data_IF_162287757698
#
_entry.id   IF_162287757698
#
_cell.length_a   1.000
_cell.length_b   1.000
_cell.length_c   1.000
_cell.angle_alpha   90.00
_cell.angle_beta   90.00
_cell.angle_gamma   90.00
#
_symmetry.space_group_name_H-M   'P 1'
#
loop_
_entity.id
_entity.type
_entity.pdbx_description
1 polymer ?
#
# COMPACT_ATOMS: atom_id res chain seq x y z
N UNK A 1 -45.81 9.76 -14.64
CA UNK A 1 -44.11 9.23 -14.61
C UNK A 1 -43.78 9.73 -13.24
N UNK A 2 -44.04 8.59 -12.31
CA UNK A 2 -43.72 8.53 -10.81
C UNK A 2 -42.43 8.22 -11.10
N UNK A 3 -41.18 9.05 -10.21
CA UNK A 3 -40.25 9.01 -10.35
C UNK A 3 -39.87 8.57 -8.70
N UNK A 4 -39.18 7.42 -8.86
CA UNK A 4 -38.68 6.75 -8.14
C UNK A 4 -37.74 7.61 -7.10
N UNK A 5 -37.94 8.10 -6.39
CA UNK A 5 -37.55 9.00 -5.05
C UNK A 5 -37.05 7.72 -4.08
N UNK A 6 -35.47 8.13 -3.78
CA UNK A 6 -34.49 7.62 -2.74
C UNK A 6 -35.20 8.43 -1.39
N UNK A 7 -35.49 7.34 -0.52
CA UNK A 7 -35.68 7.68 0.74
C UNK A 7 -35.54 9.20 1.45
N UNK A 8 -34.29 9.68 0.82
CA UNK A 8 -34.04 11.18 1.68
C UNK A 8 -34.75 12.03 0.40
N UNK A 9 -35.14 11.64 -0.47
CA UNK A 9 -35.71 12.59 -1.82
C UNK A 9 -36.80 12.93 -1.38
N UNK A 10 -37.97 11.30 -1.07
CA UNK A 10 -39.52 11.13 -0.27
C UNK A 10 -39.24 12.36 0.56
N UNK A 11 -38.54 12.31 1.46
CA UNK A 11 -38.60 13.14 3.20
C UNK A 11 -38.47 14.64 2.32
N UNK A 12 -37.83 14.89 1.74
CA UNK A 12 -37.03 16.52 0.88
C UNK A 12 -38.53 16.37 0.61
N UNK A 13 -39.51 16.56 -0.31
CA UNK A 13 -40.50 16.73 -0.65
C UNK A 13 -41.54 17.05 0.14
N UNK A 14 -41.78 16.05 1.61
CA UNK A 14 -42.76 16.24 2.24
C UNK A 14 -42.45 17.58 2.92
N UNK A 15 -41.29 18.22 3.29
CA UNK A 15 -40.65 19.37 3.70
C UNK A 15 -41.43 20.24 3.40
N UNK A 16 -40.72 20.18 1.73
CA UNK A 16 -41.16 20.95 0.93
C UNK A 16 -42.46 21.51 1.21
N UNK A 17 -43.47 20.38 0.78
CA UNK A 17 -44.86 20.71 0.70
C UNK A 17 -45.68 21.49 2.02
N UNK A 18 -44.82 21.17 3.33
CA UNK A 18 -45.32 21.45 4.94
C UNK A 18 -44.85 23.34 4.46
N UNK A 19 -43.38 23.41 4.68
CA UNK A 19 -43.06 24.51 4.74
C UNK A 19 -44.17 25.74 3.31
N UNK A 20 -44.12 25.15 1.70
CA UNK A 20 -44.89 25.79 1.23
C UNK A 20 -46.99 26.24 1.59
N UNK A 21 -47.23 24.66 2.13
CA UNK A 21 -48.29 25.21 2.88
C UNK A 21 -48.03 25.91 4.22
N UNK A 22 -47.39 25.89 4.73
CA UNK A 22 -47.30 26.84 6.12
C UNK A 22 -47.26 28.37 5.40
N UNK A 23 -45.99 28.61 4.73
CA UNK A 23 -45.99 30.08 3.91
C UNK A 23 -47.23 30.72 3.31
N UNK A 24 -48.14 30.03 2.44
CA UNK A 24 -49.05 29.80 1.77
C UNK A 24 -50.34 30.25 2.85
N UNK A 25 -50.26 29.58 4.03
CA UNK A 25 -51.37 30.16 4.78
C UNK A 25 -50.78 31.34 5.61
N UNK A 26 -49.85 31.46 6.07
CA UNK A 26 -49.09 32.85 6.56
C UNK A 26 -49.42 33.91 5.87
N UNK A 27 -49.41 33.80 4.54
CA UNK A 27 -48.90 34.84 3.61
C UNK A 27 -50.53 35.20 3.18
N UNK A 28 -51.65 34.33 3.25
CA UNK A 28 -53.30 34.56 2.90
C UNK A 28 -53.77 35.17 4.76
N UNK A 29 -53.17 34.40 5.61
CA UNK A 29 -53.33 35.29 6.97
C UNK A 29 -53.17 36.51 7.16
N UNK A 30 -51.99 36.98 6.47
CA UNK A 30 -51.51 38.43 6.41
C UNK A 30 -51.68 39.16 5.83
N UNK A 31 -52.30 38.53 4.22
CA UNK A 31 -52.86 39.49 3.45
C UNK A 31 -54.38 39.54 3.47
N UNK A 32 -54.90 39.05 4.75
CA UNK A 32 -55.98 39.27 5.35
C UNK A 32 -55.77 40.50 6.35
N UNK A 33 -55.16 40.14 7.26
CA UNK A 33 -54.68 41.23 8.56
C UNK A 33 -54.54 42.40 7.74
N UNK A 34 -54.01 42.22 6.24
CA UNK A 34 -53.45 43.73 6.16
C UNK A 34 -54.67 44.71 5.33
N UNK A 35 -55.82 44.01 5.10
CA UNK A 35 -56.96 44.29 4.57
C UNK A 35 -57.92 45.22 6.17
N UNK A 36 -57.59 45.49 7.29
CA UNK A 36 -57.86 46.08 8.33
C UNK A 36 -57.15 47.08 8.23
N UNK A 37 -57.81 48.18 7.32
CA UNK A 37 -58.19 50.12 7.61
C UNK A 37 -56.26 50.12 7.75
N UNK A 38 -55.59 50.08 6.45
CA UNK A 38 -54.33 50.95 6.51
C UNK A 38 -54.77 51.85 6.02
N UNK A 39 -54.47 53.32 6.79
CA UNK A 39 -54.99 54.96 6.51
C UNK A 39 -55.53 55.20 7.94
N UNK A 40 -56.25 55.00 9.04
CA UNK A 40 -55.73 55.52 10.37
C UNK A 40 -54.69 55.70 11.13
N UNK A 41 -53.44 55.51 11.10
CA UNK A 41 -51.89 55.77 11.10
C UNK A 41 -52.05 56.73 11.11
N UNK A 42 -52.48 57.91 10.27
CA UNK A 42 -52.63 59.34 9.66
C UNK A 42 -52.79 60.23 11.05
N UNK A 43 -54.15 59.74 11.51
CA UNK A 43 -54.38 60.59 12.88
C UNK A 43 -53.24 60.25 14.08
N UNK A 44 -52.99 59.94 13.92
CA UNK A 44 -52.06 59.11 15.41
C UNK A 44 -50.50 58.43 15.13
N UNK A 45 -50.05 59.83 14.41
CA UNK A 45 -48.02 59.43 14.49
C UNK A 45 -47.81 58.35 15.64
N UNK A 46 -46.55 57.36 14.92
CA UNK A 46 -46.84 56.36 15.97
C UNK A 46 -45.96 56.48 16.99
N UNK A 47 -45.59 57.72 17.40
CA UNK A 47 -44.91 58.09 18.23
C UNK A 47 -45.94 58.54 19.90
N UNK A 48 -47.16 58.54 19.46
CA UNK A 48 -48.28 59.13 20.10
C UNK A 48 -49.20 58.33 20.77
N UNK A 49 -48.71 56.53 20.17
CA UNK A 49 -49.60 55.86 20.66
C UNK A 49 -49.17 55.74 22.39
N UNK A 50 -49.62 55.44 23.34
CA UNK A 50 -49.41 55.46 24.44
C UNK A 50 -49.05 54.23 24.28
N UNK A 51 -47.38 54.10 25.17
CA UNK A 51 -46.36 52.48 25.21
C UNK A 51 -47.27 51.33 25.60
N UNK A 52 -46.45 50.35 25.33
CA UNK A 52 -47.42 49.04 26.37
C UNK A 52 -46.86 49.57 27.88
N UNK A 53 -48.24 48.96 28.62
CA UNK A 53 -48.16 49.60 30.10
C UNK A 53 -47.26 48.14 30.39
N UNK A 54 -46.44 48.89 31.52
CA UNK A 54 -45.79 48.26 32.46
C UNK A 54 -45.73 46.50 32.63
N UNK A 55 -47.28 46.37 33.21
CA UNK A 55 -47.78 45.12 33.68
C UNK A 55 -47.79 44.07 32.08
N UNK A 56 -48.13 44.51 30.95
CA UNK A 56 -47.96 44.16 30.26
C UNK A 56 -46.53 43.56 29.33
N UNK A 57 -45.64 44.59 29.84
CA UNK A 57 -44.25 43.91 29.28
C UNK A 57 -43.65 43.34 30.42
N UNK A 58 -43.72 43.42 31.92
CA UNK A 58 -43.08 42.62 32.76
C UNK A 58 -43.79 41.07 32.66
N UNK A 59 -45.39 41.26 32.59
CA UNK A 59 -46.06 40.10 32.70
C UNK A 59 -46.05 39.23 31.68
N UNK A 60 -46.99 39.53 30.38
CA UNK A 60 -46.91 38.07 29.64
C UNK A 60 -46.24 38.20 28.40
N UNK A 61 -45.61 39.40 28.12
CA UNK A 61 -44.46 39.60 27.00
C UNK A 61 -43.02 39.05 27.57
N UNK A 62 -42.86 39.21 28.45
CA UNK A 62 -42.13 38.85 29.07
C UNK A 62 -41.43 37.67 29.71
N UNK A 63 -43.10 37.29 30.07
CA UNK A 63 -43.01 35.47 30.18
C UNK A 63 -43.18 34.88 29.06
N UNK A 64 -43.35 35.10 27.92
CA UNK A 64 -43.66 34.22 26.61
C UNK A 64 -41.87 34.29 26.22
N UNK A 65 -41.43 35.52 26.23
CA UNK A 65 -39.58 35.45 26.27
C UNK A 65 -39.19 35.04 26.87
N UNK A 66 -39.61 34.42 28.00
CA UNK A 66 -38.50 33.64 29.21
C UNK A 66 -38.98 32.44 28.79
N UNK A 67 -40.40 31.98 28.52
CA UNK A 67 -40.28 30.94 28.49
C UNK A 67 -40.00 30.11 26.84
N UNK A 68 -39.67 30.93 25.68
CA UNK A 68 -39.31 30.58 24.56
C UNK A 68 -37.65 30.27 24.92
N UNK A 69 -37.34 31.28 25.83
CA UNK A 69 -35.83 30.85 26.14
C UNK A 69 -35.52 30.07 26.74
N UNK A 70 -36.02 29.42 27.81
CA UNK A 70 -36.08 28.26 28.59
C UNK A 70 -36.64 27.36 27.80
N UNK A 71 -37.30 27.49 27.03
CA UNK A 71 -37.22 26.07 25.54
C UNK A 71 -36.35 25.63 24.90
N UNK A 72 -35.58 26.83 24.58
CA UNK A 72 -34.41 26.65 23.12
C UNK A 72 -33.21 26.48 24.45
N UNK A 73 -33.43 26.54 26.02
CA UNK A 73 -32.44 26.32 26.32
C UNK A 73 -32.12 25.12 26.69
N UNK A 74 -33.24 24.54 26.93
CA UNK A 74 -33.75 22.76 26.97
C UNK A 74 -33.48 21.77 25.61
N UNK A 75 -34.14 22.57 24.68
CA UNK A 75 -34.04 21.68 23.18
C UNK A 75 -32.21 22.01 23.27
N UNK A 76 -31.89 22.72 23.30
CA UNK A 76 -29.99 22.91 23.51
C UNK A 76 -29.21 21.99 24.56
N UNK A 77 -29.93 22.00 26.12
CA UNK A 77 -29.42 21.24 26.56
C UNK A 77 -29.94 19.36 26.59
N UNK A 78 -30.53 18.98 25.86
CA UNK A 78 -30.99 17.70 25.94
C UNK A 78 -30.66 16.92 24.22
N UNK A 79 -30.35 18.13 23.35
CA UNK A 79 -30.33 18.01 21.93
C UNK A 79 -28.82 17.82 21.49
N UNK A 80 -28.15 18.81 22.43
CA UNK A 80 -26.11 18.40 22.11
C UNK A 80 -26.12 17.20 22.93
N UNK A 81 -26.23 16.67 24.00
CA UNK A 81 -25.94 15.41 24.61
C UNK A 81 -26.22 14.54 23.81
N UNK A 82 -27.48 14.15 23.21
CA UNK A 82 -28.03 13.25 22.36
C UNK A 82 -27.40 13.06 21.02
N UNK A 83 -27.22 14.43 20.39
CA UNK A 83 -26.19 14.47 19.00
C UNK A 83 -24.61 14.03 19.00
N UNK A 84 -24.19 14.25 20.63
CA UNK A 84 -22.71 13.82 20.57
C UNK A 84 -22.87 12.24 20.84
N UNK A 85 -23.87 11.68 21.61
CA UNK A 85 -23.54 10.33 22.03
C UNK A 85 -23.79 9.39 20.52
N UNK A 86 -24.38 10.08 19.49
CA UNK A 86 -24.07 9.57 17.80
C UNK A 86 -23.21 9.80 17.35
N UNK A 87 -22.15 10.52 17.76
CA UNK A 87 -20.89 11.60 16.84
C UNK A 87 -20.02 10.29 17.04
N UNK A 88 -19.78 9.64 17.98
CA UNK A 88 -18.51 8.27 17.40
C UNK A 88 -19.13 7.83 16.48
N UNK A 89 -20.06 7.00 15.76
CA UNK A 89 -20.39 6.23 15.06
C UNK A 89 -20.33 7.25 13.60
N UNK A 90 -20.53 8.50 13.76
CA UNK A 90 -20.47 9.55 12.53
C UNK A 90 -19.41 9.48 12.32
N UNK A 91 -18.43 9.98 13.11
CA UNK A 91 -16.95 9.54 13.08
C UNK A 91 -16.44 8.46 12.33
N UNK A 92 -16.71 7.61 13.16
CA UNK A 92 -16.23 6.29 11.93
C UNK A 92 -16.94 6.11 10.94
N UNK A 93 -17.96 6.06 10.41
CA UNK A 93 -18.49 6.00 8.69
C UNK A 93 -17.88 7.06 8.13
N UNK A 94 -17.49 8.42 8.42
CA UNK A 94 -16.91 9.29 7.99
C UNK A 94 -15.30 8.80 7.35
N UNK A 95 -14.92 7.97 8.41
CA UNK A 95 -13.18 7.50 8.15
C UNK A 95 -13.58 6.50 7.19
N UNK A 96 -14.48 5.61 7.20
CA UNK A 96 -14.99 4.45 6.20
C UNK A 96 -14.92 5.14 4.71
N UNK A 97 -15.97 5.85 4.90
CA UNK A 97 -16.11 6.83 3.26
C UNK A 97 -15.08 7.30 2.66
N UNK A 98 -14.25 8.14 3.67
CA UNK A 98 -12.37 8.56 3.35
C UNK A 98 -11.73 7.52 2.61
N UNK A 99 -11.70 6.55 3.22
CA UNK A 99 -10.54 5.07 3.06
C UNK A 99 -11.35 4.66 2.17
N UNK A 100 -12.64 4.73 1.06
CA UNK A 100 -13.01 3.88 0.34
C UNK A 100 -13.02 5.18 -1.09
N UNK A 101 -12.89 6.49 -0.90
CA UNK A 101 -12.44 7.21 -1.66
C UNK A 101 -11.22 7.48 -2.02
N UNK A 102 -10.14 7.15 -0.88
CA UNK A 102 -8.96 6.87 -1.22
C UNK A 102 -8.46 5.77 -1.92
N UNK A 103 -8.85 4.47 -1.97
CA UNK A 103 -8.98 3.34 -2.48
C UNK A 103 -9.19 3.48 -3.82
N UNK A 104 -10.62 4.22 -3.89
CA UNK A 104 -11.08 4.14 -5.55
C UNK A 104 -10.62 5.18 -6.27
N UNK A 105 -10.07 6.56 -5.70
CA UNK A 105 -8.66 7.16 -6.45
C UNK A 105 -7.77 7.13 -6.71
N UNK A 106 -7.31 6.24 -6.13
CA UNK A 106 -5.77 5.33 -6.23
C UNK A 106 -6.14 4.30 -7.42
N UNK A 107 -7.04 3.60 -7.13
CA UNK A 107 -7.56 2.72 -8.22
C UNK A 107 -7.81 2.95 -10.16
N UNK A 108 -8.20 4.28 -9.92
CA UNK A 108 -8.26 5.54 -10.63
C UNK A 108 -6.90 5.90 -11.89
N UNK A 109 -6.29 6.38 -10.85
CA UNK A 109 -5.22 6.52 -11.26
C UNK A 109 -4.06 5.66 -11.60
N UNK A 110 -3.93 4.43 -10.68
CA UNK A 110 -3.66 2.99 -10.96
C UNK A 110 -3.95 2.59 -12.92
N UNK A 111 -5.09 2.55 -12.65
CA UNK A 111 -5.43 2.41 -14.06
C UNK A 111 -5.72 3.42 -15.42
N UNK A 112 -6.12 4.72 -15.01
CA UNK A 112 -6.17 5.84 -16.07
C UNK A 112 -5.24 6.82 -16.52
N UNK A 113 -5.39 7.23 -14.62
CA UNK A 113 -4.63 8.20 -14.62
C UNK A 113 -2.73 7.99 -14.60
N UNK A 114 -2.08 7.63 -14.17
CA UNK A 114 -0.65 7.10 -14.13
C UNK A 114 -0.35 6.08 -14.78
N UNK A 115 -1.56 5.10 -15.37
CA UNK A 115 -1.14 4.12 -15.97
C UNK A 115 -0.12 2.64 -15.26
N UNK A 116 -0.24 2.89 -13.93
CA UNK A 116 0.63 1.60 -13.59
C UNK A 116 0.26 0.45 -13.89
N UNK A 117 -1.04 0.04 -13.93
CA UNK A 117 -1.74 -1.51 -14.97
C UNK A 117 -0.60 -1.65 -15.62
N UNK A 118 -0.03 -0.56 -16.82
CA UNK A 118 0.72 -1.06 -17.75
C UNK A 118 1.35 -1.50 -17.86
N UNK A 119 3.01 -1.33 -16.80
CA UNK A 119 3.67 -2.27 -16.45
C UNK A 119 3.44 -3.14 -15.32
N UNK A 120 2.87 -2.93 -14.16
CA UNK A 120 2.61 -3.78 -13.13
C UNK A 120 1.29 -4.56 -12.94
N UNK A 121 0.55 -4.76 -14.21
CA UNK A 121 -1.03 -5.31 -14.84
C UNK A 121 -2.03 -5.59 -13.22
N UNK A 122 -2.80 -5.92 -13.62
CA UNK A 122 -4.25 -5.40 -13.09
C UNK A 122 -3.98 -6.12 -12.01
N UNK A 123 -4.49 -5.13 -10.98
CA UNK A 123 -4.08 -5.96 -9.40
C UNK A 123 -3.15 -6.13 -9.11
N UNK A 124 -1.52 -5.73 -9.61
CA UNK A 124 -0.14 -5.77 -9.17
C UNK A 124 0.51 -6.94 -9.46
N UNK A 125 -0.58 -7.61 -10.65
CA UNK A 125 0.05 -9.15 -10.36
C UNK A 125 1.57 -9.05 -11.01
N UNK A 126 1.90 -8.07 -11.39
CA UNK A 126 3.77 -7.42 -12.24
C UNK A 126 3.41 -8.21 -13.90
N UNK A 127 4.05 -7.83 -14.90
CA UNK A 127 3.75 -7.26 -15.85
C UNK A 127 5.50 -6.92 -16.84
N UNK A 128 5.23 -7.07 -18.39
CA UNK A 128 6.76 -5.88 -18.78
C UNK A 128 6.50 -5.02 -19.13
N UNK A 129 7.29 -4.12 -19.54
CA UNK A 129 7.82 -2.85 -20.04
C UNK A 129 8.37 -2.86 -20.87
N UNK A 130 8.36 -2.04 -22.13
CA UNK A 130 9.35 -1.50 -23.05
C UNK A 130 10.30 -0.72 -22.34
N UNK A 131 11.83 -1.33 -22.67
CA UNK A 131 12.27 0.08 -22.24
C UNK A 131 14.04 0.02 -23.27
N UNK A 132 14.75 1.15 -23.81
CA UNK A 132 15.10 1.03 -24.45
C UNK A 132 16.81 1.45 -23.62
N UNK A 133 18.16 0.98 -23.98
CA UNK A 133 19.05 0.62 -22.68
C UNK A 133 19.88 1.70 -24.02
N UNK A 134 20.94 2.56 -23.96
CA UNK A 134 21.40 3.69 -24.24
C UNK A 134 22.78 3.35 -23.66
N UNK A 135 23.98 3.85 -24.37
CA UNK A 135 25.03 4.00 -24.06
C UNK A 135 25.48 5.12 -22.91
N UNK A 136 27.08 5.61 -22.42
CA UNK A 136 27.30 6.47 -21.71
C UNK A 136 27.51 7.73 -22.66
N UNK A 137 26.92 8.05 -23.91
CA UNK A 137 27.15 8.79 -24.95
C UNK A 137 25.63 9.20 -25.32
N UNK A 138 24.80 8.32 -24.15
CA UNK A 138 22.98 8.27 -25.11
C UNK A 138 22.68 7.87 -26.53
N UNK A 139 23.63 7.28 -26.70
CA UNK A 139 23.71 6.13 -28.56
C UNK A 139 23.17 4.86 -27.97
N UNK A 140 21.85 4.48 -28.55
CA UNK A 140 20.71 3.44 -28.64
C UNK A 140 22.25 1.90 -28.80
N UNK A 141 21.62 1.40 -27.95
CA UNK A 141 22.50 0.27 -27.52
C UNK A 141 21.68 -1.22 -28.21
N UNK A 142 20.26 -1.20 -27.06
CA UNK A 142 19.35 -2.32 -27.83
C UNK A 142 17.88 -1.72 -27.22
N UNK A 143 16.82 -2.46 -27.61
CA UNK A 143 15.57 -2.27 -26.96
C UNK A 143 15.29 -3.99 -26.27
N UNK A 144 14.46 -3.68 -25.11
CA UNK A 144 14.46 -5.13 -24.12
C UNK A 144 12.94 -4.61 -23.67
N UNK A 145 12.66 -5.79 -23.17
CA UNK A 145 11.51 -6.36 -22.59
C UNK A 145 12.00 -6.53 -21.23
N UNK A 146 11.75 -5.34 -20.17
CA UNK A 146 11.46 -5.27 -18.61
C UNK A 146 10.71 -5.98 -17.79
N UNK A 147 11.22 -6.45 -16.96
CA UNK A 147 10.50 -7.62 -16.19
C UNK A 147 9.89 -6.74 -15.05
N UNK A 148 8.84 -5.56 -15.04
CA UNK A 148 7.93 -5.25 -13.81
C UNK A 148 7.55 -6.06 -12.77
N UNK A 149 8.25 -5.82 -11.24
CA UNK A 149 7.74 -6.59 -10.19
C UNK A 149 6.33 -6.79 -10.65
N UNK A 150 5.52 -7.97 -9.24
CA UNK A 150 4.17 -7.73 -8.94
C UNK A 150 4.67 -6.97 -7.94
N UNK A 151 3.63 -6.26 -7.20
CA UNK A 151 3.14 -5.09 -6.52
C UNK A 151 2.11 -5.82 -5.70
N UNK A 152 1.40 -6.76 -5.43
CA UNK A 152 0.17 -7.57 -4.65
C UNK A 152 1.23 -8.20 -3.60
N UNK A 153 2.57 -7.60 -3.24
CA UNK A 153 3.06 -7.92 -2.31
C UNK A 153 4.35 -7.15 -1.64
N UNK A 154 4.36 -6.04 -2.10
CA UNK A 154 5.38 -4.88 -2.04
C UNK A 154 5.16 -4.21 -0.61
N UNK A 155 3.74 -4.09 0.04
CA UNK A 155 3.57 -3.51 1.32
C UNK A 155 4.35 -5.05 2.66
N UNK A 156 4.75 -6.05 2.17
CA UNK A 156 5.51 -6.88 3.00
C UNK A 156 7.16 -6.67 3.26
N UNK A 157 7.12 -6.24 2.05
CA UNK A 157 8.94 -6.17 1.89
C UNK A 157 8.88 -4.86 2.21
N UNK A 158 8.46 -3.55 2.02
CA UNK A 158 8.48 -2.51 2.37
C UNK A 158 7.50 -1.62 2.88
N UNK A 159 8.27 -0.78 3.71
CA UNK A 159 7.01 0.04 4.68
C UNK A 159 6.73 1.53 3.87
N UNK A 160 5.33 1.90 4.14
CA UNK A 160 5.19 2.58 3.36
C UNK A 160 5.85 3.64 2.47
N UNK A 161 6.65 4.24 3.39
CA UNK A 161 7.62 5.45 3.45
C UNK A 161 8.39 5.27 2.38
N UNK A 162 8.96 4.13 2.26
CA UNK A 162 9.92 3.59 0.97
C UNK A 162 9.33 3.66 -0.18
N UNK A 163 7.76 2.60 0.18
CA UNK A 163 7.01 2.66 -1.29
C UNK A 163 6.72 4.44 -1.75
N UNK A 164 6.58 5.12 -0.77
CA UNK A 164 6.33 6.50 -0.99
C UNK A 164 7.56 7.09 -1.79
N UNK A 165 8.99 7.00 -0.88
CA UNK A 165 10.17 6.99 -1.53
C UNK A 165 10.16 6.52 -3.27
N UNK A 166 9.59 5.27 -3.63
CA UNK A 166 9.99 4.87 -4.72
C UNK A 166 8.57 5.17 -6.11
N UNK A 167 8.10 5.69 -5.38
CA UNK A 167 6.73 6.19 -6.51
C UNK A 167 7.15 7.80 -6.72
N UNK A 168 8.13 8.89 -5.56
CA UNK A 168 8.15 10.00 -5.59
C UNK A 168 9.16 10.08 -6.41
N UNK A 169 10.44 9.61 -6.15
CA UNK A 169 12.16 9.17 -6.86
C UNK A 169 11.82 8.56 -8.26
N UNK A 170 10.82 7.32 -8.69
CA UNK A 170 11.05 6.23 -9.37
C UNK A 170 12.74 5.42 -8.92
N UNK A 171 13.08 4.37 -9.83
CA UNK A 171 14.32 3.76 -9.49
C UNK A 171 15.02 3.80 -11.20
N UNK A 172 16.27 5.50 -10.73
CA UNK A 172 16.81 5.61 -12.13
C UNK A 172 17.73 4.13 -12.85
N UNK A 173 17.37 4.37 -14.35
CA UNK A 173 18.09 3.52 -14.90
C UNK A 173 16.87 2.08 -14.97
N UNK A 174 15.37 2.44 -15.21
CA UNK A 174 14.26 1.54 -15.31
C UNK A 174 13.00 2.09 -16.18
N UNK A 175 12.47 1.59 -16.24
CA UNK A 175 11.32 1.92 -16.42
C UNK A 175 10.47 2.83 -15.93
N UNK A 176 10.67 2.55 -14.31
CA UNK A 176 9.86 3.43 -13.23
C UNK A 176 10.62 4.39 -12.65
N UNK A 177 10.01 5.45 -13.88
CA UNK A 177 9.88 6.96 -13.67
C UNK A 177 9.33 7.51 -12.25
N UNK A 178 9.97 8.90 -11.87
CA UNK A 178 9.42 9.68 -10.58
C UNK A 178 7.80 10.11 -10.97
N UNK A 179 6.92 9.24 -10.15
CA UNK A 179 5.60 9.71 -10.56
C UNK A 179 4.99 11.34 -9.18
N UNK A 180 6.01 10.99 -7.99
CA UNK A 180 5.10 11.88 -7.33
C UNK A 180 6.15 13.36 -7.54
N UNK A 181 5.66 14.51 -7.30
CA UNK A 181 6.36 15.86 -6.99
C UNK A 181 7.57 16.16 -6.45
N UNK A 182 7.59 15.68 -5.65
CA UNK A 182 9.19 15.65 -4.73
C UNK A 182 10.15 15.01 -5.71
N UNK A 183 9.90 14.19 -6.54
CA UNK A 183 10.54 14.13 -7.49
C UNK A 183 10.61 14.32 -9.01
N UNK A 184 9.94 15.24 -9.36
CA UNK A 184 9.79 16.20 -10.65
C UNK A 184 8.42 15.71 -11.00
N UNK A 185 8.19 14.25 -10.52
CA UNK A 185 6.43 13.88 -11.40
C UNK A 185 5.06 14.36 -11.60
N UNK A 186 4.20 13.97 -12.11
CA UNK A 186 2.90 14.91 -11.86
C UNK A 186 1.91 14.64 -10.85
N UNK A 187 1.95 13.89 -9.71
CA UNK A 187 1.00 13.67 -8.89
C UNK A 187 1.72 14.58 -8.15
N UNK A 188 0.44 14.78 -6.91
CA UNK A 188 0.43 15.43 -5.83
C UNK A 188 0.82 14.32 -4.67
N UNK A 189 1.37 14.62 -3.77
CA UNK A 189 1.53 13.69 -1.97
C UNK A 189 0.23 13.14 -2.01
N UNK A 190 -1.02 13.95 -2.24
CA UNK A 190 -2.15 13.17 -1.58
C UNK A 190 -2.67 11.99 -2.55
N UNK A 191 -2.39 12.18 -4.01
CA UNK A 191 -2.27 10.94 -5.12
C UNK A 191 -1.46 9.96 -4.94
N UNK A 192 -0.16 10.08 -4.40
CA UNK A 192 0.86 9.25 -3.85
C UNK A 192 -0.14 8.49 -2.70
N UNK A 193 -0.58 9.42 -1.77
CA UNK A 193 -1.01 8.07 -0.78
C UNK A 193 -2.24 7.67 -1.04
N UNK A 194 -3.24 8.21 -1.90
CA UNK A 194 -4.12 7.49 -2.64
C UNK A 194 -3.76 6.17 -3.34
N UNK A 195 -3.12 6.08 -4.41
CA UNK A 195 -2.17 4.97 -4.72
C UNK A 195 -1.44 3.82 -3.79
N UNK A 196 -0.80 4.31 -2.62
CA UNK A 196 -0.48 3.77 -1.54
C UNK A 196 -1.66 2.72 -0.69
N UNK A 197 -3.13 3.52 -0.72
CA UNK A 197 -4.42 3.15 0.11
C UNK A 197 -4.64 1.78 -1.35
N UNK A 198 -4.45 1.96 -2.51
CA UNK A 198 -5.15 1.32 -3.31
C UNK A 198 -4.22 -0.10 -3.18
N UNK A 199 -3.27 0.12 -3.18
CA UNK A 199 -1.53 -1.03 -3.26
C UNK A 199 -2.34 -1.55 -1.71
N UNK A 200 -2.79 -1.41 -0.78
CA UNK A 200 -3.00 -2.42 0.60
C UNK A 200 -4.12 -3.02 0.05
N UNK A 201 -5.01 -2.62 -1.09
CA UNK A 201 -6.41 -3.67 -1.01
C UNK A 201 -5.72 -4.68 -1.93
N UNK A 202 -4.64 -4.80 -2.79
CA UNK A 202 -4.10 -5.85 -3.57
C UNK A 202 -3.48 -6.39 -3.01
N UNK A 203 -2.77 -6.40 -1.89
CA UNK A 203 -1.71 -7.38 -1.30
C UNK A 203 -2.74 -9.06 -1.11
N UNK A 204 -1.43 -9.72 -1.27
CA UNK A 204 -1.98 -11.16 -1.42
C UNK A 204 -1.92 -11.85 0.04
N UNK A 205 -2.54 -12.49 0.62
CA UNK A 205 -2.48 -13.31 1.86
C UNK A 205 -0.76 -13.59 2.16
N UNK A 206 -0.79 -13.86 3.51
CA UNK A 206 1.02 -14.47 3.54
C UNK A 206 1.02 -15.61 3.22
N UNK A 207 0.32 -16.47 4.16
CA UNK A 207 0.17 -17.99 3.14
C UNK A 207 0.03 -18.24 2.02
N UNK A 208 -0.54 -17.98 1.05
CA UNK A 208 -0.61 -17.38 -0.48
C UNK A 208 1.04 -17.48 -0.90
N UNK A 209 1.49 -15.94 -0.81
CA UNK A 209 2.76 -15.93 -0.86
C UNK A 209 3.81 -17.12 -0.70
N UNK A 210 4.28 -17.75 0.29
CA UNK A 210 4.83 -18.48 0.96
C UNK A 210 4.53 -19.77 0.30
N UNK A 211 2.87 -20.24 -0.35
CA UNK A 211 2.59 -21.19 -0.45
C UNK A 211 3.44 -21.33 -2.49
N UNK A 212 3.24 -19.34 -2.50
CA UNK A 212 3.96 -19.92 -4.35
C UNK A 212 5.41 -19.99 -4.21
N UNK A 213 6.36 -19.43 -3.09
CA UNK A 213 7.61 -20.00 -3.12
C UNK A 213 7.79 -21.90 -2.68
N UNK A 214 7.22 -22.07 -2.19
CA UNK A 214 6.89 -23.59 -1.84
C UNK A 214 6.69 -24.22 -2.96
N UNK A 215 5.89 -24.32 -3.52
CA UNK A 215 5.19 -24.67 -4.93
C UNK A 215 6.56 -24.49 -6.05
N UNK A 216 7.14 -23.28 -6.76
CA UNK A 216 8.12 -23.16 -7.21
C UNK A 216 9.16 -24.19 -6.81
N UNK A 217 9.58 -24.19 -5.23
CA UNK A 217 10.51 -24.54 -4.86
C UNK A 217 10.64 -26.48 -5.32
N UNK A 218 9.48 -27.13 -5.10
CA UNK A 218 8.97 -28.21 -5.34
C UNK A 218 8.68 -28.68 -6.68
N UNK A 219 8.53 -27.65 -7.59
CA UNK A 219 8.30 -28.21 -8.86
C UNK A 219 10.10 -28.15 -9.84
N UNK A 220 10.72 -27.45 -9.12
CA UNK A 220 12.57 -27.51 -9.25
C UNK A 220 13.38 -28.73 -8.80
N UNK A 221 12.92 -29.22 -7.61
CA UNK A 221 13.28 -30.21 -6.85
C UNK A 221 12.80 -30.97 -5.74
N UNK A 222 11.47 -31.50 -5.83
CA UNK A 222 10.34 -32.17 -4.68
C UNK A 222 11.17 -32.75 -3.50
N UNK A 223 12.45 -32.50 -3.70
CA UNK A 223 13.51 -33.69 -2.42
C UNK A 223 14.17 -32.56 -1.75
N UNK A 224 14.26 -31.90 -2.30
CA UNK A 224 15.21 -30.05 -1.51
C UNK A 224 13.79 -29.35 -0.69
N UNK A 225 12.62 -29.99 -1.43
CA UNK A 225 11.07 -29.37 -1.12
C UNK A 225 10.76 -29.62 0.61
N UNK A 226 11.23 -31.25 0.42
CA UNK A 226 10.43 -32.04 1.72
C UNK A 226 11.61 -31.83 2.73
N UNK A 227 13.12 -31.73 2.79
CA UNK A 227 13.99 -31.09 3.42
C UNK A 227 13.97 -29.65 3.94
N UNK A 228 13.65 -28.66 2.88
CA UNK A 228 13.26 -27.36 3.62
C UNK A 228 11.60 -27.58 4.48
N UNK A 229 10.81 -27.77 4.22
CA UNK A 229 9.73 -28.23 5.04
C UNK A 229 10.38 -29.17 5.92
N UNK A 230 10.66 -29.96 6.89
CA UNK A 230 11.03 -30.48 7.57
C UNK A 230 11.80 -29.37 8.52
N UNK A 231 13.03 -28.96 8.01
CA UNK A 231 13.70 -27.71 8.54
C UNK A 231 12.85 -26.35 9.24
N UNK A 232 11.75 -26.14 8.01
CA UNK A 232 10.67 -25.01 8.61
C UNK A 232 9.88 -25.85 9.70
N UNK A 233 9.35 -26.67 9.57
CA UNK A 233 8.63 -27.37 10.87
C UNK A 233 9.91 -27.13 12.39
N UNK A 234 10.85 -27.12 12.29
CA UNK A 234 11.61 -27.64 13.66
C UNK A 234 12.44 -25.72 13.55
N UNK A 235 11.63 -24.86 12.84
CA UNK A 235 11.44 -23.56 13.60
C UNK A 235 10.10 -23.27 13.60
N UNK A 236 9.40 -23.59 13.93
CA UNK A 236 8.02 -23.07 14.73
C UNK A 236 8.22 -22.10 16.06
N UNK A 237 9.22 -22.29 17.03
CA UNK A 237 8.97 -21.48 17.59
C UNK A 237 10.19 -20.08 17.38
N UNK A 238 10.50 -19.97 15.59
CA UNK A 238 11.34 -18.60 15.47
C UNK A 238 10.37 -17.80 15.53
N UNK A 239 11.10 -16.46 15.82
CA UNK A 239 10.03 -15.37 15.24
C UNK A 239 10.03 -15.09 13.28
N UNK A 240 8.98 -14.64 13.79
CA UNK A 240 7.64 -13.77 13.83
C UNK A 240 6.85 -15.02 14.36
N UNK A 241 7.27 -16.20 14.65
CA UNK A 241 5.90 -16.90 15.36
C UNK A 241 6.28 -17.37 16.89
N UNK A 242 7.61 -17.07 17.22
CA UNK A 242 7.67 -17.85 18.29
C UNK A 242 8.83 -16.63 18.68
N UNK A 243 9.55 -16.81 19.82
CA UNK A 243 10.57 -16.27 20.63
C UNK A 243 12.18 -16.15 20.53
N UNK A 244 12.59 -17.09 19.48
CA UNK A 244 13.64 -17.49 19.21
C UNK A 244 14.00 -16.15 17.58
N UNK A 245 14.80 -15.58 18.01
CA UNK A 245 15.52 -14.70 17.30
C UNK A 245 15.97 -15.38 15.67
N UNK A 246 15.30 -14.81 14.38
CA UNK A 246 15.30 -15.96 13.46
C UNK A 246 16.74 -16.00 12.91
N UNK A 247 17.62 -15.11 13.20
CA UNK A 247 18.86 -15.36 13.32
C UNK A 247 19.33 -16.69 13.28
N UNK A 248 18.72 -17.25 14.68
CA UNK A 248 19.55 -18.18 15.50
C UNK A 248 18.36 -19.76 14.95
N UNK A 249 17.94 -19.37 13.81
CA UNK A 249 16.98 -20.42 13.25
C UNK A 249 17.98 -21.76 13.10
N UNK A 250 17.29 -22.96 12.45
CA UNK A 250 17.57 -24.26 12.04
C UNK A 250 17.72 -24.14 10.80
N UNK A 251 18.62 -25.10 10.37
CA UNK A 251 19.24 -24.79 9.04
C UNK A 251 19.40 -25.80 8.18
N UNK A 252 19.32 -25.69 6.81
CA UNK A 252 19.54 -27.03 5.59
C UNK A 252 21.17 -27.03 5.77
N UNK A 253 21.30 -28.28 5.03
CA UNK A 253 22.55 -28.61 5.12
C UNK A 253 23.73 -27.47 3.94
N UNK A 254 24.93 -27.65 4.20
CA UNK A 254 25.11 -26.57 3.18
C UNK A 254 24.53 -26.61 1.43
N UNK A 255 24.71 -28.02 0.99
CA UNK A 255 24.49 -28.42 -0.01
C UNK A 255 23.35 -27.69 -0.79
N UNK A 256 22.21 -28.24 0.37
CA UNK A 256 20.75 -27.57 -0.06
C UNK A 256 20.25 -26.56 0.42
N UNK A 257 21.17 -25.57 0.99
CA UNK A 257 21.13 -24.14 1.15
C UNK A 257 21.69 -23.24 -0.09
N UNK A 258 22.63 -23.97 -0.91
CA UNK A 258 23.27 -23.38 -1.81
C UNK A 258 22.06 -23.49 -3.03
N UNK A 259 21.46 -25.02 -3.00
CA UNK A 259 20.42 -25.28 -4.30
C UNK A 259 19.54 -24.28 -3.79
N UNK A 260 18.92 -24.18 -3.00
CA UNK A 260 17.54 -23.35 -2.45
C UNK A 260 18.37 -22.26 -2.60
N UNK A 261 19.00 -21.53 -2.29
CA UNK A 261 19.69 -19.83 -2.70
C UNK A 261 19.73 -19.68 -3.78
N UNK A 262 19.81 -20.63 -4.62
CA UNK A 262 20.17 -20.45 -6.17
C UNK A 262 18.70 -20.10 -7.11
N UNK A 263 17.99 -20.98 -6.33
CA UNK A 263 16.43 -21.19 -6.46
C UNK A 263 15.65 -19.54 -6.41
N UNK A 264 16.04 -19.35 -4.89
CA UNK A 264 14.93 -18.00 -4.34
C UNK A 264 16.41 -16.58 -4.91
N UNK A 265 17.38 -16.68 -5.42
CA UNK A 265 18.16 -15.55 -5.94
C UNK A 265 17.82 -15.57 -6.87
N UNK A 266 17.12 -16.35 -7.97
CA UNK A 266 17.04 -16.05 -9.64
C UNK A 266 15.67 -16.79 -9.63
N UNK A 267 14.66 -16.33 -9.23
CA UNK A 267 13.30 -16.98 -9.50
C UNK A 267 12.61 -15.81 -10.12
N UNK A 268 12.92 -15.06 -11.14
CA UNK A 268 12.38 -14.61 -12.31
C UNK A 268 10.90 -14.60 -12.57
N UNK A 269 10.72 -15.41 -12.93
CA UNK A 269 9.51 -16.38 -13.20
C UNK A 269 8.07 -15.91 -12.03
N UNK A 270 8.44 -16.44 -10.86
CA UNK A 270 7.79 -16.10 -9.67
C UNK A 270 7.55 -14.36 -9.35
N UNK A 271 6.44 -14.21 -9.46
CA UNK A 271 5.49 -13.17 -9.02
C UNK A 271 6.44 -11.91 -9.68
N UNK A 272 6.59 -12.24 -10.99
CA UNK A 272 7.50 -11.20 -11.74
C UNK A 272 8.82 -11.09 -11.48
N UNK A 273 9.51 -11.73 -10.52
CA UNK A 273 11.12 -11.28 -10.31
C UNK A 273 10.65 -10.77 -9.10
N UNK A 274 9.68 -10.89 -8.23
CA UNK A 274 9.40 -9.88 -7.07
C UNK A 274 10.13 -10.35 -5.55
N UNK A 275 10.81 -11.62 -6.01
CA UNK A 275 11.13 -12.25 -4.76
C UNK A 275 12.87 -12.65 -5.11
N UNK A 276 13.31 -12.37 -6.61
CA UNK A 276 14.24 -12.24 -7.12
C UNK A 276 15.51 -11.25 -6.62
N UNK A 277 16.25 -11.59 -5.77
CA UNK A 277 17.73 -11.04 -6.00
C UNK A 277 18.47 -10.55 -6.72
N UNK A 278 18.36 -11.45 -7.90
CA UNK A 278 19.16 -11.45 -8.98
C UNK A 278 18.97 -10.07 -9.56
N UNK A 279 17.49 -9.97 -9.51
CA UNK A 279 16.33 -8.36 -10.26
C UNK A 279 17.81 -7.47 -10.13
N UNK A 280 17.99 -7.05 -8.83
CA UNK A 280 18.71 -5.94 -8.97
C UNK A 280 19.86 -6.22 -8.81
N UNK A 281 20.45 -7.66 -8.04
CA UNK A 281 22.36 -7.29 -7.99
C UNK A 281 22.68 -8.24 -9.04
N UNK A 282 22.07 -8.48 -10.26
CA UNK A 282 22.92 -8.76 -11.38
C UNK A 282 22.28 -8.50 -12.91
N UNK A 283 23.37 -7.94 -13.19
CA UNK A 283 23.34 -7.09 -15.17
C UNK A 283 22.83 -8.07 -15.58
N UNK A 284 21.50 -7.49 -15.99
CA UNK A 284 21.07 -8.05 -16.90
C UNK A 284 19.44 -8.91 -16.70
N UNK A 285 19.34 -9.25 -15.60
CA UNK A 285 18.45 -9.95 -14.79
C UNK A 285 17.18 -9.72 -15.40
N UNK A 286 16.74 -8.04 -14.82
CA UNK A 286 15.38 -7.37 -14.73
C UNK A 286 15.28 -7.59 -16.71
N UNK A 287 15.90 -7.84 -17.62
CA UNK A 287 15.47 -8.08 -19.25
C UNK A 287 15.80 -9.59 -19.78
N UNK A 288 16.03 -10.44 -18.66
CA UNK A 288 16.17 -12.24 -19.31
C UNK A 288 17.78 -12.04 -19.51
N UNK A 289 18.58 -10.83 -19.29
CA UNK A 289 19.98 -11.54 -19.72
C UNK A 289 20.72 -11.41 -18.35
N UNK A 290 20.47 -12.29 -17.48
CA UNK A 290 20.75 -12.30 -15.86
C UNK A 290 22.54 -13.32 -16.83
N UNK A 291 23.44 -12.53 -15.54
CA UNK A 291 24.82 -12.82 -16.31
C UNK A 291 25.36 -13.29 -17.63
N UNK A 292 24.61 -12.53 -18.84
CA UNK A 292 24.91 -12.68 -19.93
C UNK A 292 25.61 -11.02 -20.25
N UNK A 293 26.06 -11.30 -21.07
CA UNK A 293 27.54 -9.80 -21.81
C UNK A 293 26.34 -9.56 -22.81
N UNK A 294 25.90 -8.15 -22.44
CA UNK A 294 25.10 -7.54 -23.19
C UNK A 294 25.42 -6.42 -23.67
N UNK A 295 25.82 -6.59 -25.21
CA UNK A 295 26.27 -5.52 -26.36
C UNK A 295 27.91 -5.30 -25.74
N UNK A 296 27.81 -3.70 -26.32
CA UNK A 296 28.83 -2.96 -26.31
C UNK A 296 29.17 -2.49 -24.29
N UNK A 297 28.40 -2.48 -23.70
CA UNK A 297 28.33 -2.51 -22.29
C UNK A 297 28.70 -2.90 -21.49
N UNK A 298 29.55 -2.75 -20.50
CA UNK A 298 29.97 -3.04 -19.16
C UNK A 298 28.55 -3.10 -18.60
N UNK A 299 28.91 -4.09 -17.67
CA UNK A 299 27.59 -4.25 -16.58
C UNK A 299 27.18 -3.18 -15.39
N UNK A 300 25.97 -3.09 -15.37
CA UNK A 300 25.63 -2.17 -14.03
C UNK A 300 24.40 -3.06 -13.83
N UNK A 301 24.44 -3.04 -11.92
CA UNK A 301 22.87 -3.74 -11.53
C UNK A 301 22.70 -2.36 -10.77
N UNK A 302 21.06 -2.28 -10.45
CA UNK A 302 20.29 -1.27 -9.42
C UNK A 302 21.06 -1.48 -8.46
N UNK A 303 21.28 -2.63 -7.66
CA UNK A 303 22.46 -3.20 -6.36
C UNK A 303 23.45 -3.44 -6.70
N UNK A 304 24.15 -3.20 -6.02
CA UNK A 304 25.62 -3.22 -5.96
C UNK A 304 25.94 -4.69 -6.13
N UNK A 305 26.96 -5.41 -6.65
CA UNK A 305 27.58 -6.80 -6.75
C UNK A 305 27.64 -7.52 -5.50
N UNK A 306 27.07 -8.56 -5.57
CA UNK A 306 27.27 -9.46 -3.87
C UNK A 306 28.67 -10.21 -3.93
N UNK A 307 29.04 -10.76 -5.52
CA UNK A 307 30.18 -11.56 -5.31
C UNK A 307 31.50 -10.40 -4.22
N UNK A 308 31.37 -11.32 -3.61
CA UNK A 308 32.72 -11.11 -2.52
C UNK A 308 31.96 -10.38 -0.94
N UNK A 309 31.10 -10.69 -1.02
CA UNK A 309 30.02 -10.21 0.32
C UNK A 309 30.55 -10.33 1.79
N UNK A 310 31.01 -12.03 1.60
CA UNK A 310 31.51 -12.53 2.45
C UNK A 310 32.67 -11.94 3.56
N UNK A 311 33.64 -10.76 2.64
CA UNK A 311 34.21 -10.18 3.04
C UNK A 311 33.92 -8.41 3.57
N UNK A 312 33.15 -8.36 3.09
CA UNK A 312 32.11 -7.22 3.51
C UNK A 312 31.45 -7.41 4.85
N UNK A 313 30.78 -8.57 5.28
CA UNK A 313 29.83 -8.60 6.21
C UNK A 313 29.66 -9.64 6.82
N UNK A 314 29.50 -9.84 8.21
CA UNK A 314 29.48 -11.18 9.16
C UNK A 314 28.37 -11.75 8.77
N UNK A 315 28.05 -13.46 8.60
CA UNK A 315 26.91 -14.02 7.97
C UNK A 315 25.64 -13.63 9.23
N UNK A 316 25.68 -12.97 10.10
CA UNK A 316 24.01 -12.71 11.10
C UNK A 316 24.16 -11.32 10.34
N UNK A 317 25.18 -10.58 10.10
CA UNK A 317 24.71 -8.97 9.81
C UNK A 317 24.26 -9.14 8.35
N UNK A 318 24.11 -10.27 7.05
CA UNK A 318 23.87 -10.47 5.76
C UNK A 318 22.36 -11.10 5.92
N UNK A 319 22.63 -12.13 7.59
CA UNK A 319 21.11 -12.69 7.05
C UNK A 319 20.03 -11.12 7.68
N UNK A 320 20.68 -10.66 8.56
CA UNK A 320 19.32 -9.33 9.34
C UNK A 320 19.37 -8.58 8.16
N UNK A 321 20.49 -8.06 7.01
CA UNK A 321 20.07 -7.21 6.19
C UNK A 321 18.76 -7.51 4.89
N UNK A 322 19.06 -8.85 4.93
CA UNK A 322 17.80 -9.92 3.85
C UNK A 322 16.85 -9.67 4.56
N UNK A 323 16.36 -9.92 6.08
CA UNK A 323 15.39 -10.39 6.93
C UNK A 323 14.50 -9.24 7.13
N UNK A 324 15.33 -7.72 7.71
CA UNK A 324 14.64 -6.48 7.72
C UNK A 324 15.01 -5.40 6.91
N UNK A 325 15.42 -5.63 5.61
CA UNK A 325 15.50 -4.47 4.63
C UNK A 325 16.73 -3.51 5.41
N UNK A 326 16.87 -2.48 4.59
CA UNK A 326 17.73 -1.48 4.64
C UNK A 326 16.91 0.16 4.85
N UNK A 327 17.23 1.10 6.00
CA UNK A 327 16.62 1.94 6.28
C UNK A 327 17.30 3.01 5.90
N UNK A 328 16.82 3.91 5.35
CA UNK A 328 17.74 5.37 4.90
C UNK A 328 18.40 6.07 6.25
N UNK A 329 19.47 6.49 5.88
CA UNK A 329 20.25 7.14 7.11
C UNK A 329 20.60 6.29 8.43
N UNK A 330 20.28 4.83 7.87
CA UNK A 330 21.30 3.95 8.57
C UNK A 330 22.78 3.50 8.39
N UNK A 331 23.55 2.90 9.00
CA UNK A 331 24.89 2.34 8.54
C UNK A 331 24.69 0.73 8.51
N UNK A 332 24.90 -0.11 7.05
CA UNK A 332 24.89 -1.00 7.57
C UNK A 332 26.17 -1.49 6.89
N UNK A 333 27.06 -2.77 7.03
CA UNK A 333 28.43 -3.15 7.02
C UNK A 333 29.32 -2.47 7.14
N UNK A 334 29.51 -1.59 8.56
CA UNK A 334 30.49 -0.56 9.32
C UNK A 334 30.64 0.48 8.15
N UNK A 335 30.21 1.08 6.80
CA UNK A 335 30.71 2.18 6.04
C UNK A 335 29.67 2.34 5.05
N UNK A 336 28.60 1.51 4.84
CA UNK A 336 27.60 1.82 3.43
C UNK A 336 26.31 2.30 4.54
N UNK A 337 25.87 3.28 3.50
CA UNK A 337 24.49 4.19 3.91
C UNK A 337 23.47 3.12 3.52
N UNK A 338 22.56 3.26 4.39
CA UNK A 338 21.24 2.00 4.01
C UNK A 338 20.52 3.10 3.11
N UNK A 339 19.97 2.09 1.51
CA UNK A 339 18.86 2.25 0.49
C UNK A 339 17.93 1.80 0.89
N UNK A 340 16.72 2.70 1.14
CA UNK A 340 15.27 2.79 1.21
C UNK A 340 14.93 1.70 0.33
N UNK A 341 15.23 1.76 -1.06
CA UNK A 341 15.39 0.90 -2.07
C UNK A 341 15.30 -0.79 -1.75
N UNK A 342 16.32 -1.00 -0.98
CA UNK A 342 16.77 -2.20 -0.84
C UNK A 342 15.17 -2.86 0.79
N UNK A 343 14.49 -3.96 0.04
CA UNK A 343 13.50 -4.74 1.43
C UNK A 343 13.98 -5.59 1.89
N UNK A 344 13.36 -5.51 2.53
CA UNK A 344 13.32 -6.58 3.91
C UNK A 344 12.40 -8.14 3.44
N UNK A 345 12.76 -9.31 3.84
CA UNK A 345 11.91 -10.25 3.23
C UNK A 345 11.45 -11.17 4.16
N UNK A 346 12.39 -10.94 5.28
CA UNK A 346 11.93 -11.93 6.48
C UNK A 346 10.76 -11.38 7.28
N UNK A 347 10.58 -9.99 7.95
CA UNK A 347 9.49 -9.66 8.46
C UNK A 347 8.48 -8.55 7.55
N UNK A 348 7.25 -8.42 7.95
CA UNK A 348 6.58 -7.40 7.56
C UNK A 348 6.87 -6.20 8.03
N UNK A 349 7.31 -5.01 7.36
CA UNK A 349 7.69 -3.85 7.81
C UNK A 349 6.66 -3.34 8.53
N UNK A 350 5.63 -3.11 7.95
CA UNK A 350 4.65 -2.12 8.17
C UNK A 350 3.47 -2.65 9.35
N UNK A 351 3.65 -4.01 10.18
CA UNK A 351 3.62 -4.39 11.12
C UNK A 351 3.36 -4.37 12.26
N UNK A 352 2.21 -3.93 13.49
CA UNK A 352 2.35 -3.37 14.66
C UNK A 352 2.21 -1.66 14.42
N UNK A 353 1.72 -1.27 13.27
CA UNK A 353 1.21 0.10 13.36
C UNK A 353 0.07 0.93 12.99
N UNK A 354 -1.08 -0.37 13.20
CA UNK A 354 -2.28 0.20 13.08
C UNK A 354 -2.64 1.28 13.96
N UNK A 355 -1.92 2.16 15.29
CA UNK A 355 -1.83 3.08 15.83
C UNK A 355 -1.48 4.52 15.04
N UNK A 356 -0.59 4.12 13.99
CA UNK A 356 -0.28 5.03 12.70
C UNK A 356 -1.51 5.12 11.65
N UNK A 357 -2.49 4.99 11.70
CA UNK A 357 -3.07 4.35 10.88
C UNK A 357 -3.14 3.24 9.46
N UNK A 358 -1.86 2.61 9.87
CA UNK A 358 -1.58 1.89 8.81
C UNK A 358 -1.87 0.28 8.76
N UNK A 359 -2.80 0.36 7.67
CA UNK A 359 -3.20 -1.41 7.91
C UNK A 359 -2.15 -2.49 8.33
N UNK A 360 -2.45 -3.35 9.02
CA UNK A 360 -1.51 -4.51 9.55
C UNK A 360 -2.29 -5.49 8.98
N UNK A 361 -1.14 -6.07 8.10
CA UNK A 361 -1.28 -8.06 7.31
C UNK A 361 -0.92 -8.88 8.70
N UNK A 362 0.17 -8.73 9.63
CA UNK A 362 0.04 -9.35 10.49
C UNK A 362 2.24 -9.32 10.29
N UNK A 363 2.54 -10.05 11.05
CA UNK A 363 4.26 -9.98 11.51
C UNK A 363 4.82 -10.65 10.28
N UNK A 364 4.13 -11.43 9.72
CA UNK A 364 5.34 -12.46 8.86
C UNK A 364 5.05 -12.06 7.52
N UNK A 365 7.05 -12.01 6.93
CA UNK A 365 6.91 -11.29 5.54
C UNK A 365 7.41 -12.64 4.51
N UNK A 366 7.98 -12.39 3.35
CA UNK A 366 7.58 -13.17 2.13
C UNK A 366 8.38 -14.49 2.75
N UNK A 367 9.60 -13.98 2.95
CA UNK A 367 10.45 -15.75 3.21
C UNK A 367 10.43 -16.10 4.43
N UNK A 368 10.48 -17.47 4.80
CA UNK A 368 10.94 -18.26 6.04
C UNK A 368 12.66 -17.85 6.31
N UNK A 369 12.82 -17.99 8.17
CA UNK A 369 14.08 -17.92 8.33
C UNK A 369 15.08 -18.99 7.88
N UNK A 370 14.81 -19.97 6.92
CA UNK A 370 15.80 -21.33 7.04
C UNK A 370 15.86 -20.70 4.79
N UNK A 371 14.61 -19.65 4.43
CA UNK A 371 15.05 -19.67 3.07
C UNK A 371 15.73 -18.48 2.76
N UNK A 372 16.06 -17.42 4.13
CA UNK A 372 16.73 -16.52 3.80
C UNK A 372 18.11 -17.28 4.53
N UNK A 373 18.15 -17.45 5.16
CA UNK A 373 19.86 -18.29 5.72
C UNK A 373 20.41 -19.12 4.18
N UNK A 374 19.19 -19.41 3.57
CA UNK A 374 19.82 -20.10 1.88
C UNK A 374 20.41 -19.08 1.13
N UNK A 375 19.69 -17.84 0.93
CA UNK A 375 20.14 -16.98 0.12
C UNK A 375 21.12 -16.58 0.49
N UNK A 376 21.45 -16.20 2.08
CA UNK A 376 22.90 -15.56 2.58
C UNK A 376 23.58 -16.90 2.32
N UNK A 377 23.41 -18.03 2.19
CA UNK A 377 24.71 -19.05 1.80
C UNK A 377 25.09 -18.88 0.24
N UNK A 378 24.15 -19.44 -0.35
CA UNK A 378 24.40 -18.89 -2.01
C UNK A 378 24.89 -17.51 -2.00
N UNK A 379 24.60 -16.52 -1.61
CA UNK A 379 25.14 -15.38 -2.30
C UNK A 379 26.78 -15.23 -1.77
N UNK A 380 26.79 -15.66 -0.73
CA UNK A 380 28.56 -15.56 -0.18
C UNK A 380 28.99 -16.71 -0.70
N UNK A 381 28.24 -17.32 -1.40
CA UNK A 381 29.12 -18.49 -2.40
C UNK A 381 29.51 -17.44 -4.32
N UNK A 382 29.05 -16.84 -3.91
CA UNK A 382 29.11 -16.32 -5.69
C UNK A 382 30.21 -15.92 -5.64
N UNK A 383 31.63 -15.81 -4.70
CA UNK A 383 32.79 -15.89 -5.07
C UNK A 383 33.26 -17.02 -5.49
N UNK A 384 32.83 -18.28 -5.52
CA UNK A 384 33.43 -19.48 -5.80
C UNK A 384 33.41 -19.77 -7.28
N UNK A 385 34.41 -19.79 -7.81
CA UNK A 385 33.84 -20.87 -9.40
C UNK A 385 33.11 -21.73 -9.82
N UNK A 386 33.03 -22.66 -8.77
CA UNK A 386 31.86 -23.75 -8.68
C UNK A 386 30.41 -22.80 -8.84
N UNK A 387 30.32 -21.88 -8.59
CA UNK A 387 28.57 -21.30 -7.96
C UNK A 387 28.40 -20.92 -9.67
N UNK A 388 26.79 -21.21 -9.98
CA UNK A 388 25.99 -21.62 -11.09
C UNK A 388 25.80 -19.76 -11.54
N UNK A 389 26.61 -19.12 -12.49
CA UNK A 389 26.40 -17.54 -12.52
C UNK A 389 25.90 -17.82 -14.40
N UNK A 390 25.06 -18.22 -14.17
CA UNK A 390 24.36 -18.74 -15.62
C UNK A 390 22.76 -17.77 -15.92
N UNK A 391 22.23 -17.49 -17.46
CA UNK A 391 20.88 -17.13 -17.26
C UNK A 391 20.09 -18.42 -17.15
N UNK A 392 20.30 -19.52 -16.86
CA UNK A 392 19.23 -20.32 -16.54
C UNK A 392 19.31 -20.81 -15.10
N UNK A 393 19.95 -19.97 -13.94
CA UNK A 393 20.53 -20.29 -12.66
C UNK A 393 19.16 -20.06 -12.03
N UNK A 394 18.87 -20.99 -10.95
CA UNK A 394 17.52 -21.09 -10.43
C UNK A 394 16.33 -21.46 -11.38
N UNK A 395 16.32 -22.07 -12.47
CA UNK A 395 15.59 -22.86 -12.96
C UNK A 395 16.08 -24.37 -13.25
N UNK A 396 14.95 -25.35 -13.59
CA UNK A 396 15.52 -27.12 -13.76
C UNK A 396 16.73 -27.41 -14.80
N UNK A 397 16.98 -26.09 -15.25
CA UNK A 397 17.32 -26.50 -16.50
C UNK A 397 19.03 -25.81 -15.75
N UNK A 398 19.11 -25.40 -14.61
CA UNK A 398 20.42 -24.96 -14.09
C UNK A 398 21.63 -26.36 -14.21
N UNK A 399 22.80 -25.98 -14.25
CA UNK A 399 23.56 -27.04 -13.96
C UNK A 399 24.25 -27.61 -12.55
N UNK A 400 23.13 -26.76 -11.12
CA UNK A 400 23.41 -27.32 -10.07
C UNK A 400 22.18 -28.54 -9.93
N UNK A 401 21.31 -28.86 -11.37
CA UNK A 401 20.06 -29.08 -11.26
C UNK A 401 20.20 -30.07 -11.97
N UNK A 402 20.70 -30.14 -13.15
CA UNK A 402 20.51 -31.58 -14.30
C UNK A 402 20.56 -32.43 -14.11
N UNK A 403 21.27 -33.45 -13.04
CA UNK A 403 21.04 -34.36 -12.59
C UNK A 403 19.97 -34.95 -11.72
N UNK A 404 19.00 -33.81 -11.53
CA UNK A 404 17.59 -34.13 -10.76
C UNK A 404 16.53 -34.92 -11.64
N UNK A 405 15.96 -35.71 -11.08
CA UNK A 405 15.16 -36.79 -11.82
C UNK A 405 13.91 -36.03 -12.48
N UNK A 406 13.49 -35.47 -13.80
CA UNK A 406 12.32 -34.88 -14.09
C UNK A 406 11.36 -35.89 -14.09
N UNK A 407 10.16 -34.94 -13.89
CA UNK A 407 8.95 -35.90 -13.91
C UNK A 407 8.54 -35.78 -15.45
N UNK A 408 7.91 -36.54 -16.00
CA UNK A 408 7.78 -36.23 -17.52
C UNK A 408 6.84 -35.24 -17.51
N UNK A 409 7.43 -34.67 -18.64
CA UNK A 409 6.44 -33.20 -19.29
C UNK A 409 5.23 -34.00 -19.98
N UNK A 410 3.85 -33.54 -18.85
CA UNK A 410 2.66 -33.12 -19.03
C UNK A 410 1.95 -32.82 -20.67
N UNK A 411 1.53 -34.03 -21.44
CA UNK A 411 1.07 -33.58 -22.68
C UNK A 411 -0.28 -32.42 -22.49
#
# INVERSE_FOLDING_TARGET
MIVLATTQRAIGFVILVLVVIGFLLWYFVNLRASRAEIGSEIELAANRKPGTPDEELEGKRLNVALFSALGLLALIAVGLPLYWLGEPGRMDGAVETFDETFVRRGLDIYENGAQCVNCHGGAGVGGLANFVINDQSGSFVAQVNWIAPALNNVLYRFDEDQVRYILNYGRPGSPMAAWGAPGGGPLTTQQIDEIISYLWTVQLPVEEMRFEVDEFVKGIDPGLYERMMQVRKSNEDVAPKGDVEPVNANRLSRGDEIKLGEILFNNQELAAGSYSCARCHVAGTSYGKGWEPFERLQYGSFGPSLIGVEVDATEEQHFDLIWKGMDSGKLYFSRRQGNPQMPGFGVNRNSGQADKGIPDLGKEGQLAPEQVWAIVTYERNLSNDSTVKSPVAGTAESPSFIDVVRPPASE
#
